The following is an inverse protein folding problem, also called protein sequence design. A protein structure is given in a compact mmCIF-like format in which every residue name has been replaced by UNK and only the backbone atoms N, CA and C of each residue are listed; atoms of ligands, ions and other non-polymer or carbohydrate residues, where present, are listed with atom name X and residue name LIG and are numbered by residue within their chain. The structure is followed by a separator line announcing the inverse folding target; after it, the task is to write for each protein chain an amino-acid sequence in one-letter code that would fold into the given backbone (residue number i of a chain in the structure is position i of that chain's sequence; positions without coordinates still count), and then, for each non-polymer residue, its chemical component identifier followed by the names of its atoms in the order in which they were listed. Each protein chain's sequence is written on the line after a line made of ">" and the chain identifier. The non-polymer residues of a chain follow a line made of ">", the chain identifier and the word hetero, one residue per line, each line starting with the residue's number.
data_IF_752790969939
#
_entry.id   IF_752790969939
#
_cell.length_a   1.000
_cell.length_b   1.000
_cell.length_c   1.000
_cell.angle_alpha   90.00
_cell.angle_beta   90.00
_cell.angle_gamma   90.00
#
_symmetry.space_group_name_H-M   'P 1'
#
loop_
_entity.id
_entity.type
_entity.pdbx_description
1 polymer ?
#
# COMPACT_ATOMS: atom_id res chain seq x y z
N UNK A 1 35.25 16.38 -15.40
CA UNK A 1 35.06 17.79 -14.12
C UNK A 1 34.74 18.50 -15.05
N UNK A 2 35.42 19.13 -15.85
CA UNK A 2 35.28 20.60 -16.57
C UNK A 2 34.09 20.35 -17.82
N UNK A 3 33.59 18.97 -18.24
CA UNK A 3 31.92 19.41 -19.06
C UNK A 3 30.99 19.36 -17.66
N UNK A 4 30.87 18.71 -16.66
CA UNK A 4 30.05 18.73 -16.00
C UNK A 4 29.76 19.85 -15.33
N UNK A 5 31.09 20.99 -14.54
CA UNK A 5 30.95 22.45 -14.27
C UNK A 5 30.25 23.03 -15.39
N UNK A 6 31.04 23.29 -16.63
CA UNK A 6 30.01 23.96 -17.62
C UNK A 6 28.68 23.88 -17.92
N UNK A 7 28.03 22.61 -18.04
CA UNK A 7 26.84 22.44 -17.79
C UNK A 7 26.02 22.70 -16.86
N UNK A 8 27.07 22.62 -14.71
CA UNK A 8 26.57 22.92 -13.90
C UNK A 8 26.04 24.98 -14.01
N UNK A 9 27.18 25.46 -14.72
CA UNK A 9 27.49 27.12 -14.56
C UNK A 9 26.30 27.35 -16.09
N UNK A 10 25.58 26.41 -16.71
CA UNK A 10 24.54 27.22 -17.38
C UNK A 10 23.22 26.42 -17.14
N UNK A 11 23.08 26.06 -16.27
CA UNK A 11 21.69 25.84 -15.14
C UNK A 11 21.69 27.65 -14.75
N UNK A 12 20.87 28.15 -14.74
CA UNK A 12 20.92 29.86 -14.50
C UNK A 12 20.16 29.46 -13.22
N UNK A 13 20.97 30.55 -12.08
CA UNK A 13 20.69 30.43 -10.56
C UNK A 13 19.22 31.20 -10.45
N UNK A 14 18.98 31.67 -11.38
CA UNK A 14 17.32 32.49 -11.38
C UNK A 14 16.78 30.87 -10.70
N UNK A 15 15.78 31.33 -9.47
CA UNK A 15 14.69 30.03 -9.27
C UNK A 15 15.54 29.16 -8.15
N UNK A 16 16.44 29.24 -7.84
CA UNK A 16 17.14 27.93 -7.22
C UNK A 16 16.76 27.76 -5.91
N UNK A 17 16.28 29.22 -5.50
CA UNK A 17 15.93 29.42 -3.96
C UNK A 17 14.44 29.13 -3.92
N UNK A 18 13.46 29.27 -4.95
CA UNK A 18 12.29 28.71 -5.13
C UNK A 18 11.99 27.66 -5.05
N UNK A 19 12.82 26.57 -5.87
CA UNK A 19 13.18 25.65 -5.94
C UNK A 19 13.46 24.64 -4.51
N UNK A 20 14.08 24.77 -4.09
CA UNK A 20 14.69 24.78 -2.85
C UNK A 20 13.86 24.98 -1.40
N UNK A 21 12.90 25.73 -1.59
CA UNK A 21 11.53 26.04 -0.81
C UNK A 21 10.54 25.55 -0.99
N UNK A 22 10.22 25.27 -2.63
CA UNK A 22 9.60 23.75 -2.89
C UNK A 22 9.72 22.57 -2.70
N UNK A 23 10.76 22.14 -2.98
CA UNK A 23 11.53 20.62 -2.47
C UNK A 23 11.33 20.54 -0.94
N UNK A 24 11.54 21.42 -0.31
CA UNK A 24 11.07 21.37 1.51
C UNK A 24 9.72 21.45 1.51
N UNK A 25 9.16 22.42 0.86
CA UNK A 25 7.59 21.97 1.51
C UNK A 25 6.94 20.45 1.17
N UNK A 26 7.63 20.31 -0.11
CA UNK A 26 7.04 18.71 -0.91
C UNK A 26 7.78 17.48 0.91
N UNK A 27 9.18 17.70 0.94
CA UNK A 27 9.31 17.42 2.10
C UNK A 27 8.44 16.93 3.61
N UNK A 28 8.32 18.29 3.67
CA UNK A 28 7.34 18.37 5.03
C UNK A 28 5.72 18.02 4.91
N UNK A 29 5.03 18.07 3.43
CA UNK A 29 4.05 17.62 3.25
C UNK A 29 4.27 16.14 3.50
N UNK A 30 5.19 15.67 2.98
CA UNK A 30 5.37 13.89 3.16
C UNK A 30 5.39 13.24 4.59
N UNK A 31 6.06 14.31 5.32
CA UNK A 31 6.49 13.90 6.57
C UNK A 31 5.09 13.65 7.98
N UNK A 32 4.02 15.00 7.16
CA UNK A 32 3.28 15.39 7.53
C UNK A 32 1.36 14.16 7.25
N UNK A 33 1.54 13.86 6.15
CA UNK A 33 0.78 12.80 5.42
C UNK A 33 1.15 11.31 5.78
N UNK A 34 2.67 10.84 6.54
CA UNK A 34 3.31 9.77 6.99
C UNK A 34 2.41 9.71 8.18
N UNK A 35 2.40 11.18 9.05
CA UNK A 35 2.11 11.04 10.57
C UNK A 35 0.34 11.09 10.70
N UNK A 36 -0.02 11.51 9.66
CA UNK A 36 -1.45 11.51 9.24
C UNK A 36 -2.19 9.86 9.35
N UNK A 37 -0.98 9.30 8.44
CA UNK A 37 -1.46 7.92 7.94
C UNK A 37 -1.31 7.36 9.36
N UNK A 38 -0.12 7.05 9.84
CA UNK A 38 -0.08 6.55 11.51
C UNK A 38 -1.80 6.89 12.18
N UNK A 39 -2.12 7.98 12.43
CA UNK A 39 -3.11 8.26 12.92
C UNK A 39 -4.70 7.32 12.65
N UNK A 40 -4.31 7.10 11.48
CA UNK A 40 -5.72 6.79 10.35
C UNK A 40 -5.18 5.14 10.68
N UNK A 41 -4.35 4.15 10.63
CA UNK A 41 -4.22 3.56 10.69
C UNK A 41 -4.12 2.61 12.30
N UNK A 42 -4.35 3.66 12.70
CA UNK A 42 -4.60 2.87 14.41
C UNK A 42 -5.87 2.12 14.07
N UNK A 43 -5.85 0.75 14.90
CA UNK A 43 -6.72 -0.46 14.75
C UNK A 43 -8.07 0.21 15.56
N UNK A 44 -8.31 1.16 16.19
CA UNK A 44 -9.25 1.63 17.02
C UNK A 44 -10.05 2.44 15.77
N UNK A 45 -9.90 2.96 14.48
CA UNK A 45 -10.25 3.64 13.99
C UNK A 45 -10.43 3.16 12.66
N UNK A 46 -9.16 2.33 12.34
CA UNK A 46 -9.40 2.01 10.39
C UNK A 46 -10.17 0.48 10.48
N UNK A 47 -10.62 -0.17 11.31
CA UNK A 47 -10.95 -1.44 10.96
C UNK A 47 -12.75 -1.17 10.40
N UNK A 48 -13.08 -0.60 11.06
CA UNK A 48 -14.37 0.09 10.64
C UNK A 48 -14.70 0.39 9.06
N UNK A 49 -13.32 1.07 8.69
CA UNK A 49 -13.26 0.80 7.36
C UNK A 49 -12.57 -0.41 6.24
N UNK A 50 -11.88 -1.04 7.09
CA UNK A 50 -11.70 -2.16 6.46
C UNK A 50 -12.67 -3.26 5.77
N UNK A 51 -13.52 -2.90 5.18
CA UNK A 51 -14.81 -4.05 4.73
C UNK A 51 -14.32 -4.75 3.87
N UNK A 52 -14.77 -5.89 3.54
CA UNK A 52 -14.50 -6.47 2.26
C UNK A 52 -14.94 -6.07 1.09
N UNK A 53 -14.09 -5.24 -0.17
CA UNK A 53 -14.19 -4.39 -0.86
C UNK A 53 -13.76 -3.70 -0.95
N UNK A 54 -13.36 -2.86 -0.17
CA UNK A 54 -12.67 -1.36 -0.01
C UNK A 54 -11.34 -1.95 -0.79
N UNK A 55 -10.70 -0.72 -1.27
CA UNK A 55 -9.51 -0.63 -2.07
C UNK A 55 -8.52 0.30 -0.72
N UNK A 56 -7.62 -0.32 -0.52
CA UNK A 56 -6.61 -0.28 -0.46
C UNK A 56 -5.37 -0.05 -0.36
N UNK A 57 -3.96 1.04 -0.63
CA UNK A 57 -2.76 0.90 -0.96
C UNK A 57 -1.73 -0.06 0.00
N UNK A 58 -1.00 -0.92 -0.52
CA UNK A 58 -0.14 -1.64 0.07
C UNK A 58 1.41 -1.20 -0.63
N UNK A 59 2.01 -1.00 0.93
CA UNK A 59 3.46 -0.35 0.79
C UNK A 59 4.36 -1.23 1.58
N UNK A 60 5.43 -2.00 1.23
CA UNK A 60 6.64 -2.61 2.19
C UNK A 60 7.62 -1.51 1.87
N UNK A 61 8.32 -0.88 2.50
CA UNK A 61 9.66 0.25 2.30
C UNK A 61 9.46 0.64 1.31
N UNK A 62 10.61 0.24 0.03
CA UNK A 62 10.52 1.22 -1.27
C UNK A 62 9.59 0.22 -2.36
N UNK A 63 9.14 -1.28 -1.64
CA UNK A 63 8.24 -1.78 -2.55
C UNK A 63 6.95 -1.31 -2.72
N UNK A 64 6.57 -0.70 -4.01
CA UNK A 64 4.72 -0.59 -4.09
C UNK A 64 4.19 -1.67 -4.55
N UNK A 65 3.64 -2.19 -3.78
CA UNK A 65 2.31 -3.26 -4.12
C UNK A 65 0.98 -2.63 -5.14
N UNK A 66 0.83 -1.17 -5.01
CA UNK A 66 -0.10 -0.52 -5.57
C UNK A 66 -1.14 -0.96 -4.78
N UNK A 67 -2.69 -0.38 -5.16
CA UNK A 67 -3.70 -0.66 -4.83
C UNK A 67 -4.11 -2.25 -4.87
N UNK A 68 -4.89 -2.32 -3.86
CA UNK A 68 -5.48 -3.68 -3.23
C UNK A 68 -6.87 -3.55 -3.25
N UNK A 69 -7.38 -5.17 -2.71
CA UNK A 69 -9.10 -4.80 -2.59
C UNK A 69 -8.86 -5.76 -1.19
N UNK A 70 -9.29 -5.29 0.09
CA UNK A 70 -9.58 -6.33 1.08
C UNK A 70 -10.31 -7.20 0.64
N UNK A 71 -10.43 -8.52 1.57
CA UNK A 71 -11.44 -9.74 1.41
C UNK A 71 -11.51 -9.77 2.76
N UNK A 72 -10.79 -9.67 3.90
CA UNK A 72 -11.19 -10.05 4.93
C UNK A 72 -10.15 -9.48 5.72
N UNK A 73 -10.58 -8.79 7.27
CA UNK A 73 -9.41 -8.44 8.16
C UNK A 73 -10.01 -9.84 9.45
N UNK A 74 -8.69 -10.02 10.09
CA UNK A 74 -8.53 -11.27 10.98
C UNK A 74 -7.71 -10.40 11.96
N UNK A 75 -8.14 -10.88 13.26
CA UNK A 75 -7.56 -10.35 14.74
C UNK A 75 -6.39 -11.79 14.58
N UNK A 76 -5.03 -11.55 14.70
CA UNK A 76 -4.00 -12.22 15.65
C UNK A 76 -4.30 -12.27 16.84
N UNK A 77 -4.05 -13.50 17.55
CA UNK A 77 -3.70 -13.03 19.00
C UNK A 77 -2.50 -12.91 19.23
N UNK A 78 -2.15 -12.27 20.06
CA UNK A 78 -0.53 -12.10 20.62
C UNK A 78 -0.09 -13.27 21.21
N UNK A 79 0.56 -14.02 20.18
CA UNK A 79 1.24 -15.53 21.39
C UNK A 79 1.90 -14.95 22.34
N UNK A 80 2.01 -15.35 23.35
CA UNK A 80 2.15 -14.66 24.68
C UNK A 80 3.29 -16.17 24.48
N UNK A 81 4.60 -16.36 23.97
CA UNK A 81 5.78 -16.55 24.13
C UNK A 81 6.78 -16.02 23.54
N UNK A 82 7.33 -15.38 24.26
CA UNK A 82 8.92 -14.84 24.66
C UNK A 82 9.03 -13.92 26.51
N UNK A 83 9.74 -14.49 26.99
CA UNK A 83 10.07 -14.01 28.40
C UNK A 83 11.20 -13.21 28.36
N UNK A 84 10.26 -11.91 27.92
CA UNK A 84 10.65 -10.11 28.18
C UNK A 84 9.96 -9.34 29.72
N UNK A 85 11.34 -8.45 30.14
CA UNK A 85 10.29 -8.11 31.18
C UNK A 85 9.54 -6.90 30.85
N UNK A 86 8.77 -6.53 31.92
CA UNK A 86 7.44 -5.62 31.95
C UNK A 86 7.63 -4.62 31.27
N UNK A 87 8.74 -3.91 30.99
CA UNK A 87 8.97 -2.19 31.27
C UNK A 87 9.09 -1.49 29.79
N UNK A 88 8.64 -2.37 28.86
CA UNK A 88 8.31 -1.86 27.35
C UNK A 88 7.02 -1.57 26.21
N UNK A 89 5.92 -2.48 27.62
CA UNK A 89 4.57 -2.31 27.49
C UNK A 89 4.01 -1.13 27.33
N UNK A 90 4.28 -0.09 25.98
CA UNK A 90 3.15 0.94 25.69
C UNK A 90 2.34 0.67 24.08
N UNK A 91 2.40 -0.93 23.93
CA UNK A 91 1.49 -1.08 22.83
C UNK A 91 1.04 -2.57 22.81
N UNK A 92 0.80 -2.99 24.18
CA UNK A 92 -0.43 -4.62 23.96
C UNK A 92 -1.27 -4.09 23.19
N UNK A 93 -1.09 -4.01 21.75
CA UNK A 93 -2.84 -3.89 20.80
C UNK A 93 -2.45 -5.09 20.66
N UNK A 94 -3.86 -5.60 20.10
CA UNK A 94 -4.00 -7.28 19.79
C UNK A 94 -3.27 -6.61 17.92
N UNK A 95 -2.52 -7.35 17.60
CA UNK A 95 -2.18 -6.76 15.98
C UNK A 95 -3.36 -7.75 15.16
N UNK A 96 -3.36 -7.33 13.73
CA UNK A 96 -4.44 -7.34 12.72
C UNK A 96 -3.75 -7.47 11.45
N UNK A 97 -4.11 -8.74 10.79
CA UNK A 97 -4.18 -9.11 9.48
C UNK A 97 -5.12 -8.72 8.19
N UNK A 98 -4.81 -8.20 7.42
CA UNK A 98 -6.10 -8.01 6.16
C UNK A 98 -5.47 -9.42 4.74
N UNK A 99 -6.31 -9.78 4.95
CA UNK A 99 -6.12 -10.75 3.72
C UNK A 99 -6.65 -9.61 2.17
N UNK A 100 -5.61 -9.25 1.37
CA UNK A 100 -5.94 -8.60 0.73
C UNK A 100 -5.76 -8.82 -0.93
N UNK A 101 -6.39 -8.77 -1.71
CA UNK A 101 -6.42 -9.72 -3.19
C UNK A 101 -5.88 -8.30 -3.86
N UNK A 102 -4.19 -8.40 -4.29
CA UNK A 102 -3.37 -7.62 -4.85
C UNK A 102 -2.67 -8.95 -6.16
N UNK A 103 -2.14 -7.41 -6.99
CA UNK A 103 -2.07 -8.14 -8.61
C UNK A 103 -0.30 -8.69 -8.50
N UNK A 104 0.20 -10.03 -8.21
CA UNK A 104 1.22 -10.39 -8.23
C UNK A 104 1.94 -10.93 -9.25
N UNK A 105 2.61 -10.84 -9.63
CA UNK A 105 3.98 -11.01 -10.57
C UNK A 105 3.58 -13.00 -11.09
N UNK A 106 3.64 -13.54 -11.93
CA UNK A 106 3.31 -14.84 -12.06
C UNK A 106 4.64 -15.38 -11.89
N UNK A 107 4.22 -16.17 -10.55
CA UNK A 107 5.55 -16.61 -9.80
C UNK A 107 6.16 -18.03 -11.20
N UNK A 108 7.22 -17.94 -11.19
CA UNK A 108 8.00 -18.89 -11.99
C UNK A 108 8.57 -19.64 -10.68
N UNK A 109 8.28 -20.57 -9.93
CA UNK A 109 8.47 -21.66 -9.03
C UNK A 109 9.33 -22.59 -9.90
N UNK A 110 10.37 -22.49 -10.17
CA UNK A 110 11.62 -23.29 -10.68
C UNK A 110 11.49 -23.70 -9.36
N UNK A 111 11.58 -25.45 -9.20
CA UNK A 111 11.09 -26.19 -7.56
C UNK A 111 10.34 -26.44 -6.51
N UNK A 112 9.09 -26.21 -7.14
CA UNK A 112 7.56 -26.62 -6.44
C UNK A 112 7.65 -25.60 -5.11
N UNK A 113 8.42 -24.92 -4.49
CA UNK A 113 8.10 -23.75 -3.35
C UNK A 113 7.46 -22.87 -4.16
N UNK A 114 6.28 -22.42 -3.72
CA UNK A 114 5.48 -21.06 -4.03
C UNK A 114 6.65 -20.04 -4.11
N UNK A 115 7.13 -19.14 -5.12
CA UNK A 115 7.84 -18.13 -5.20
C UNK A 115 6.63 -16.95 -4.04
N UNK A 116 7.83 -16.69 -3.21
CA UNK A 116 7.28 -14.97 -2.33
C UNK A 116 6.09 -14.28 -3.42
N UNK A 117 5.13 -13.87 -2.77
CA UNK A 117 4.19 -12.92 -4.28
C UNK A 117 4.98 -11.60 -4.27
N UNK A 118 5.04 -11.38 -5.62
CA UNK A 118 5.42 -9.67 -5.47
C UNK A 118 4.80 -9.09 -6.03
N UNK A 119 4.75 -8.08 -6.18
CA UNK A 119 4.31 -6.80 -7.28
C UNK A 119 4.71 -7.65 -8.97
N UNK A 120 3.80 -7.34 -10.04
CA UNK A 120 4.56 -7.46 -11.22
C UNK A 120 5.23 -6.30 -11.70
N UNK A 121 6.29 -6.60 -12.41
CA UNK A 121 6.91 -5.38 -13.48
C UNK A 121 5.87 -4.33 -14.49
N UNK A 122 5.78 -3.19 -14.75
CA UNK A 122 5.52 -2.06 -15.34
C UNK A 122 5.48 -2.97 -16.56
N UNK A 123 4.08 -3.39 -17.07
CA UNK A 123 3.91 -4.18 -18.17
C UNK A 123 4.10 -5.47 -18.32
N UNK A 124 4.09 -6.32 -16.97
CA UNK A 124 4.12 -7.34 -17.15
C UNK A 124 2.90 -7.92 -16.74
N UNK A 125 2.55 -9.28 -17.50
CA UNK A 125 1.43 -9.84 -16.90
C UNK A 125 1.42 -10.71 -15.53
N UNK A 126 0.63 -10.46 -14.76
CA UNK A 126 0.55 -10.92 -13.48
C UNK A 126 -1.25 -11.09 -13.09
N UNK A 127 -0.96 -12.09 -12.01
CA UNK A 127 -2.32 -12.96 -11.81
C UNK A 127 -2.62 -11.76 -9.90
N UNK A 128 -3.97 -12.02 -9.94
CA UNK A 128 -4.60 -11.32 -8.52
C UNK A 128 -4.38 -12.87 -7.31
N UNK A 129 -3.91 -12.39 -6.43
CA UNK A 129 -3.65 -13.37 -5.35
C UNK A 129 -3.98 -12.82 -4.23
N UNK A 130 -4.59 -13.38 -2.92
CA UNK A 130 -4.85 -13.38 -1.59
C UNK A 130 -4.09 -13.57 -0.98
N UNK A 131 -3.21 -11.79 -0.64
CA UNK A 131 -1.67 -11.83 0.53
C UNK A 131 -2.59 -11.32 1.84
N UNK A 132 -1.99 -12.07 2.91
CA UNK A 132 -2.23 -11.73 3.62
C UNK A 132 -1.00 -9.96 4.27
N UNK A 133 -2.05 -8.92 4.86
CA UNK A 133 -0.38 -7.69 4.79
C UNK A 133 -0.89 -7.18 6.29
N UNK A 134 0.28 -7.20 6.86
CA UNK A 134 0.49 -6.64 7.97
C UNK A 134 -0.18 -4.99 8.06
N UNK A 135 -1.12 -4.74 8.98
CA UNK A 135 -1.82 -3.65 9.04
C UNK A 135 -0.88 -2.19 8.81
N UNK A 136 0.01 -1.92 9.25
CA UNK A 136 1.47 -1.18 9.06
C UNK A 136 1.51 -0.80 7.56
N UNK A 137 1.59 -1.77 6.98
CA UNK A 137 2.25 -1.91 5.33
C UNK A 137 0.63 -0.94 4.77
N UNK A 138 -0.41 -0.74 5.05
CA UNK A 138 -1.10 0.14 4.42
C UNK A 138 -1.06 1.21 4.25
N UNK A 139 -0.58 2.15 3.09
CA UNK A 139 -0.17 3.22 2.95
C UNK A 139 -1.25 4.55 2.92
N UNK A 140 -2.25 3.97 1.89
CA UNK A 140 -3.78 4.26 2.03
C UNK A 140 -4.91 4.02 2.08
N UNK A 141 -6.04 4.26 2.37
CA UNK A 141 -7.32 3.77 2.17
C UNK A 141 -8.41 4.33 1.11
N UNK A 142 -9.26 4.13 0.41
CA UNK A 142 -10.20 4.98 -0.70
C UNK A 142 -11.46 4.21 -0.02
N UNK A 143 -12.50 5.58 -0.25
CA UNK A 143 -13.91 5.34 0.30
C UNK A 143 -14.61 4.41 -1.18
N UNK A 144 -14.06 4.21 -2.10
CA UNK A 144 -14.42 3.30 -2.94
C UNK A 144 -14.56 1.75 -2.63
N UNK A 145 -15.57 0.81 -2.53
CA UNK A 145 -15.43 -0.17 -2.29
C UNK A 145 -15.76 -1.11 -3.79
N UNK A 146 -15.26 -2.20 -4.69
CA UNK A 146 -15.55 -3.30 -5.22
C UNK A 146 -16.44 -4.19 -4.94
N UNK A 147 -17.19 -4.52 -5.93
CA UNK A 147 -17.99 -6.29 -5.21
C UNK A 147 -17.09 -7.32 -5.23
N UNK A 148 -17.01 -8.32 -4.41
CA UNK A 148 -15.90 -9.59 -4.12
C UNK A 148 -17.00 -10.67 -4.12
N UNK A 149 -16.71 -11.49 -4.87
CA UNK A 149 -16.95 -12.72 -4.92
C UNK A 149 -17.22 -13.17 -3.48
N UNK A 150 -17.84 -14.25 -3.23
CA UNK A 150 -17.81 -15.13 -2.39
C UNK A 150 -17.18 -16.12 -2.39
N UNK A 151 -16.58 -16.36 -3.44
CA UNK A 151 -15.27 -17.46 -3.38
C UNK A 151 -14.30 -16.94 -4.42
N UNK A 152 -13.00 -16.81 -3.86
CA UNK A 152 -12.29 -16.68 -5.09
C UNK A 152 -11.10 -17.79 -5.51
N UNK A 153 -11.23 -18.73 -4.86
CA UNK A 153 -10.46 -19.86 -5.79
C UNK A 153 -10.72 -19.76 -7.36
N UNK A 154 -11.76 -19.63 -7.76
CA UNK A 154 -11.88 -19.72 -9.34
C UNK A 154 -10.63 -18.32 -9.81
N UNK A 155 -9.96 -18.81 -10.84
CA UNK A 155 -9.31 -17.57 -11.65
C UNK A 155 -10.02 -16.56 -11.90
N UNK A 156 -11.40 -17.09 -12.63
CA UNK A 156 -12.35 -16.15 -13.03
C UNK A 156 -13.15 -14.88 -12.24
N UNK A 157 -13.07 -15.41 -11.01
CA UNK A 157 -13.72 -14.55 -10.01
C UNK A 157 -12.21 -13.70 -10.20
N UNK A 158 -11.25 -14.25 -9.62
CA UNK A 158 -10.29 -12.85 -9.31
C UNK A 158 -10.17 -11.85 -10.20
N UNK A 159 -10.15 -12.75 -11.96
CA UNK A 159 -9.64 -11.77 -13.00
C UNK A 159 -10.96 -10.93 -13.46
N UNK A 160 -12.06 -11.19 -12.74
CA UNK A 160 -13.45 -10.33 -12.83
C UNK A 160 -12.79 -8.89 -11.76
N UNK A 161 -12.33 -8.80 -10.81
CA UNK A 161 -11.73 -8.13 -10.15
C UNK A 161 -10.93 -7.01 -10.31
N UNK A 162 -9.74 -7.66 -11.17
CA UNK A 162 -8.54 -7.14 -12.05
C UNK A 162 -9.48 -6.69 -13.24
N UNK A 163 -10.33 -6.40 -13.46
CA UNK A 163 -10.75 -6.26 -14.82
C UNK A 163 -11.66 -4.42 -14.26
N UNK A 164 -12.24 -4.78 -12.65
CA UNK A 164 -13.00 -3.82 -12.08
C UNK A 164 -11.73 -2.85 -12.40
N UNK A 165 -10.64 -3.19 -11.32
CA UNK A 165 -9.81 -2.20 -10.64
C UNK A 165 -8.79 -1.33 -12.42
N UNK A 166 -8.31 -2.22 -12.94
CA UNK A 166 -8.29 -1.32 -14.16
C UNK A 166 -9.16 -0.43 -14.82
N UNK A 167 -10.47 -0.87 -14.86
CA UNK A 167 -11.17 0.08 -15.23
C UNK A 167 -11.65 1.44 -14.65
N UNK A 168 -11.12 0.91 -13.19
CA UNK A 168 -11.58 2.20 -11.99
C UNK A 168 -10.28 3.26 -12.34
N UNK A 169 -8.87 2.79 -12.58
CA UNK A 169 -7.72 3.14 -12.91
C UNK A 169 -7.84 3.79 -14.32
N UNK A 170 -8.52 4.09 -15.05
CA UNK A 170 -8.90 4.44 -16.49
C UNK A 170 -9.93 5.57 -15.92
N UNK A 171 -10.80 5.45 -15.12
CA UNK A 171 -11.79 5.99 -14.57
C UNK A 171 -10.86 7.49 -13.82
N UNK A 172 -10.37 7.44 -13.20
CA UNK A 172 -9.37 8.22 -12.11
C UNK A 172 -7.95 8.51 -12.27
N UNK A 173 -7.32 8.67 -13.52
CA UNK A 173 -6.33 9.15 -14.48
C UNK A 173 -5.49 9.92 -13.32
N UNK A 174 -5.91 10.71 -12.48
CA UNK A 174 -5.49 11.81 -11.57
C UNK A 174 -5.09 11.04 -10.16
N UNK A 175 -5.72 9.78 -10.14
CA UNK A 175 -5.53 8.82 -9.08
C UNK A 175 -6.86 8.90 -8.08
N UNK A 176 -7.06 7.96 -7.17
CA UNK A 176 -7.92 7.49 -6.58
C UNK A 176 -8.48 8.21 -5.27
N UNK A 177 -9.83 8.96 -5.21
CA UNK A 177 -9.73 9.46 -3.94
C UNK A 177 -9.56 9.24 -2.68
N UNK A 178 -8.49 9.92 -2.23
CA UNK A 178 -8.12 9.14 -0.41
C UNK A 178 -9.21 9.42 0.58
N UNK A 179 -9.37 8.59 1.42
CA UNK A 179 -10.32 8.91 2.38
C UNK A 179 -9.72 9.50 3.14
N UNK A 180 -11.20 10.51 3.67
CA UNK A 180 -11.00 11.19 4.66
C UNK A 180 -11.15 10.81 6.17
N UNK A 181 -10.16 11.27 7.15
CA UNK A 181 -10.07 10.20 8.76
C UNK A 181 -10.93 10.92 9.12
N UNK A 182 -11.42 12.17 9.40
CA UNK A 182 -12.58 12.74 10.13
C UNK A 182 -14.02 12.39 9.81
N UNK A 183 -14.24 11.91 8.71
CA UNK A 183 -15.47 12.22 8.37
C UNK A 183 -15.81 10.60 7.63
#
# INVERSE_FOLDING_TARGET
>A
VSKLEKEAAMLDASGEAEVADYHKLRLEIAVLERKMMLEITRPERVLFFLLPGRLVKVQDGATDWGWGVVVNVVKTASSASSALPPTASSSRGSDYIVDTLLHCALGSGENGTRSKPSPPHPGERGEMHVVPVQMPLISALNKIRVSVPSDLRPLEARQSILLAMQELAKRFPQGLPKLNPVK
#
